data_IF_582030705525
#
_entry.id   IF_582030705525
#
_cell.length_a   1.000
_cell.length_b   1.000
_cell.length_c   1.000
_cell.angle_alpha   90.00
_cell.angle_beta   90.00
_cell.angle_gamma   90.00
#
_symmetry.space_group_name_H-M   'P 1'
#
loop_
_entity.id
_entity.type
_entity.pdbx_description
1 polymer ?
#
# COMPACT_ATOMS: atom_id res chain seq x y z
N UNK A 1 -71.55 -21.99 12.39
CA UNK A 1 -69.85 -21.25 12.43
C UNK A 1 -68.92 -21.11 12.78
N UNK A 2 -67.66 -21.89 12.35
CA UNK A 2 -66.61 -21.40 13.05
C UNK A 2 -65.62 -21.00 12.16
N UNK A 3 -64.77 -20.24 13.11
CA UNK A 3 -64.04 -19.40 11.79
C UNK A 3 -62.44 -19.92 11.63
N UNK A 4 -62.06 -20.12 10.81
CA UNK A 4 -60.46 -20.29 10.58
C UNK A 4 -59.85 -19.15 10.59
N UNK A 5 -58.94 -18.94 11.71
CA UNK A 5 -58.00 -17.96 11.61
C UNK A 5 -56.23 -19.13 11.54
N UNK A 6 -56.01 -18.07 9.83
CA UNK A 6 -55.06 -19.11 9.18
C UNK A 6 -53.67 -17.50 9.31
N UNK A 7 -52.98 -18.20 10.36
CA UNK A 7 -51.57 -17.82 10.36
C UNK A 7 -50.79 -17.49 9.03
N UNK A 8 -50.46 -16.88 8.57
CA UNK A 8 -49.51 -16.45 7.69
C UNK A 8 -48.22 -16.19 7.93
N UNK A 9 -47.29 -17.20 8.49
CA UNK A 9 -46.11 -16.87 8.98
C UNK A 9 -45.10 -16.15 7.88
N UNK A 10 -45.01 -15.30 7.82
CA UNK A 10 -43.88 -14.72 7.41
C UNK A 10 -42.40 -15.17 7.88
N UNK A 11 -41.73 -16.19 6.75
CA UNK A 11 -41.04 -16.01 6.80
C UNK A 11 -39.51 -15.22 6.31
N UNK A 12 -38.80 -14.70 7.27
CA UNK A 12 -37.73 -14.14 6.73
C UNK A 12 -36.35 -14.86 6.07
N UNK A 13 -36.61 -14.55 4.85
CA UNK A 13 -35.56 -15.19 3.91
C UNK A 13 -34.39 -14.23 4.92
N UNK A 14 -33.37 -14.98 5.48
CA UNK A 14 -31.99 -14.25 5.69
C UNK A 14 -30.84 -14.42 4.20
N UNK A 15 -30.67 -13.66 3.48
CA UNK A 15 -29.61 -13.45 2.72
C UNK A 15 -28.42 -13.28 3.03
N UNK A 16 -28.22 -14.58 3.77
CA UNK A 16 -26.48 -14.55 4.38
C UNK A 16 -26.11 -15.72 3.67
N UNK A 17 -25.70 -16.31 2.18
CA UNK A 17 -24.84 -16.17 1.50
C UNK A 17 -24.31 -15.16 1.12
N UNK A 18 -23.06 -14.77 1.72
CA UNK A 18 -21.40 -14.40 0.85
C UNK A 18 -21.14 -15.81 0.14
N UNK A 19 -21.62 -15.98 -0.88
CA UNK A 19 -21.61 -17.15 -1.71
C UNK A 19 -19.90 -16.80 -1.84
N UNK A 20 -18.95 -17.65 -1.73
CA UNK A 20 -17.92 -18.17 -2.02
C UNK A 20 -17.95 -17.99 -3.83
N UNK A 21 -17.03 -16.75 -3.97
CA UNK A 21 -16.53 -16.15 -5.23
C UNK A 21 -15.60 -16.70 -5.80
N UNK A 22 -15.16 -18.03 -5.58
CA UNK A 22 -13.79 -18.34 -6.21
C UNK A 22 -14.58 -19.17 -7.13
N UNK A 23 -15.54 -19.60 -7.45
CA UNK A 23 -16.13 -20.13 -8.73
C UNK A 23 -16.00 -18.68 -9.92
N UNK A 24 -16.12 -17.90 -9.24
CA UNK A 24 -16.26 -16.54 -10.65
C UNK A 24 -15.27 -16.04 -10.47
N UNK A 25 -14.29 -15.98 -9.69
CA UNK A 25 -12.42 -15.45 -9.90
C UNK A 25 -12.22 -16.75 -11.16
N UNK A 26 -12.08 -18.12 -10.78
CA UNK A 26 -11.57 -18.70 -11.61
C UNK A 26 -12.43 -18.73 -12.75
N UNK A 27 -13.60 -18.64 -13.06
CA UNK A 27 -13.94 -18.10 -14.61
C UNK A 27 -13.73 -16.61 -14.78
N UNK A 28 -13.94 -15.83 -14.41
CA UNK A 28 -12.63 -14.28 -14.97
C UNK A 28 -11.17 -14.35 -15.10
N UNK A 29 -10.59 -15.79 -14.55
CA UNK A 29 -8.83 -15.81 -14.85
C UNK A 29 -8.79 -16.24 -16.16
N UNK A 30 -9.63 -17.19 -16.22
CA UNK A 30 -9.44 -18.22 -17.66
C UNK A 30 -8.60 -17.44 -19.04
N UNK A 31 -9.11 -16.33 -19.62
CA UNK A 31 -9.03 -15.01 -20.64
C UNK A 31 -7.33 -15.22 -20.03
N UNK A 32 -6.71 -15.26 -19.03
CA UNK A 32 -5.38 -14.70 -18.77
C UNK A 32 -4.21 -16.20 -18.58
N UNK A 33 -4.95 -16.99 -18.30
CA UNK A 33 -4.61 -18.53 -17.96
C UNK A 33 -3.15 -18.82 -18.58
N UNK A 34 -3.25 -18.70 -19.84
CA UNK A 34 -2.02 -18.89 -21.34
C UNK A 34 -0.49 -18.24 -20.26
N UNK A 35 -0.92 -17.04 -19.65
CA UNK A 35 0.42 -16.31 -19.67
C UNK A 35 0.59 -15.74 -17.92
N UNK A 36 -1.09 -15.93 -17.41
CA UNK A 36 -0.12 -15.76 -16.02
C UNK A 36 -0.80 -16.78 -15.42
N UNK A 37 -0.57 -17.17 -13.63
CA UNK A 37 -1.47 -18.06 -12.85
C UNK A 37 -1.97 -16.84 -12.09
N UNK A 38 -3.25 -17.17 -11.11
CA UNK A 38 -3.98 -16.30 -11.01
C UNK A 38 -3.56 -16.48 -9.20
N UNK A 39 -3.20 -15.67 -8.50
CA UNK A 39 -3.34 -15.61 -7.16
C UNK A 39 -4.62 -15.71 -6.25
N UNK A 40 -4.73 -16.80 -5.62
CA UNK A 40 -6.57 -17.00 -5.49
C UNK A 40 -6.37 -16.60 -3.65
N UNK A 41 -5.39 -16.22 -2.98
CA UNK A 41 -5.37 -15.56 -2.10
C UNK A 41 -5.94 -13.98 -2.02
N UNK A 42 -5.09 -13.54 -2.79
CA UNK A 42 -5.37 -12.24 -3.12
C UNK A 42 -5.75 -11.73 -3.85
N UNK A 43 -6.64 -12.50 -4.83
CA UNK A 43 -7.72 -12.08 -5.49
C UNK A 43 -9.56 -12.31 -4.98
N UNK A 44 -9.85 -11.16 -5.16
CA UNK A 44 -11.23 -10.73 -4.55
C UNK A 44 -12.24 -10.53 -5.17
N UNK A 45 -13.09 -10.74 -5.04
CA UNK A 45 -14.86 -10.05 -5.59
C UNK A 45 -15.60 -9.66 -4.39
N UNK A 46 -16.60 -8.74 -4.80
CA UNK A 46 -17.81 -8.43 -4.16
C UNK A 46 -18.64 -7.68 -4.99
N UNK A 47 -20.01 -7.85 -4.53
CA UNK A 47 -21.75 -7.67 -4.92
C UNK A 47 -20.88 -6.16 -4.38
N UNK A 48 -21.26 -5.11 -5.79
CA UNK A 48 -21.64 -3.43 -5.13
C UNK A 48 -22.86 -2.79 -4.84
N UNK A 49 -22.55 -2.62 -3.34
CA UNK A 49 -23.91 -2.37 -2.93
C UNK A 49 -24.87 -1.26 -3.34
N UNK A 50 -24.16 -0.72 -4.33
CA UNK A 50 -25.20 0.64 -5.07
C UNK A 50 -25.43 0.31 -6.51
N UNK A 51 -25.13 -0.87 -7.09
CA UNK A 51 -25.39 -1.42 -7.86
C UNK A 51 -25.64 -2.88 -8.18
N UNK A 52 -26.35 -3.75 -7.04
CA UNK A 52 -26.37 -4.87 -6.83
C UNK A 52 -26.38 -5.61 -8.06
N UNK A 53 -26.92 -5.32 -9.05
CA UNK A 53 -26.58 -6.17 -10.71
C UNK A 53 -25.30 -6.35 -11.09
N UNK A 54 -24.37 -5.82 -10.16
CA UNK A 54 -22.64 -5.85 -10.54
C UNK A 54 -22.27 -6.14 -9.69
N UNK A 55 -20.88 -7.22 -10.11
CA UNK A 55 -20.15 -7.31 -9.11
C UNK A 55 -18.29 -6.82 -9.36
N UNK A 56 -17.98 -6.28 -8.40
CA UNK A 56 -17.00 -5.85 -8.76
C UNK A 56 -15.73 -7.01 -8.56
N UNK A 57 -14.66 -7.37 -9.13
CA UNK A 57 -13.39 -8.56 -9.22
C UNK A 57 -12.69 -7.66 -9.17
N UNK A 58 -11.59 -8.23 -8.72
CA UNK A 58 -9.84 -7.89 -8.45
C UNK A 58 -9.05 -9.58 -8.90
N UNK A 59 -8.19 -9.69 -9.92
CA UNK A 59 -7.78 -10.59 -10.08
C UNK A 59 -6.26 -10.29 -9.86
N UNK A 60 -5.32 -11.23 -9.19
CA UNK A 60 -3.95 -10.97 -8.89
C UNK A 60 -3.11 -11.87 -9.50
N UNK A 61 -2.66 -11.72 -10.49
CA UNK A 61 -2.36 -12.83 -11.66
C UNK A 61 -0.54 -12.50 -11.75
N UNK A 62 0.31 -13.65 -11.08
CA UNK A 62 2.07 -13.99 -11.46
C UNK A 62 1.91 -14.13 -13.28
N UNK A 63 2.54 -13.60 -13.69
CA UNK A 63 3.28 -13.65 -14.81
C UNK A 63 4.34 -15.01 -15.17
N UNK A 64 4.01 -15.98 -16.20
CA UNK A 64 4.77 -17.39 -15.77
C UNK A 64 6.32 -16.67 -16.50
N UNK A 65 6.46 -16.60 -17.63
CA UNK A 65 7.47 -16.22 -18.08
C UNK A 65 9.03 -14.97 -17.69
N UNK A 66 8.08 -14.54 -16.80
CA UNK A 66 8.55 -13.69 -15.55
C UNK A 66 8.76 -14.27 -13.92
N UNK A 67 8.76 -15.28 -13.96
CA UNK A 67 9.03 -15.70 -12.45
C UNK A 67 10.27 -15.90 -12.49
N UNK A 68 10.64 -15.16 -11.09
CA UNK A 68 11.86 -15.14 -10.69
C UNK A 68 12.41 -16.08 -9.02
N UNK A 69 12.94 -16.37 -8.48
CA UNK A 69 13.04 -17.30 -7.30
C UNK A 69 12.39 -16.59 -6.01
N UNK A 70 12.67 -15.31 -6.03
CA UNK A 70 12.29 -14.14 -4.45
C UNK A 70 11.37 -13.60 -4.90
N UNK A 71 11.48 -13.36 -6.18
CA UNK A 71 10.41 -12.13 -6.28
C UNK A 71 8.68 -12.56 -7.42
N UNK A 72 8.12 -11.73 -6.87
CA UNK A 72 6.83 -11.70 -7.53
C UNK A 72 6.31 -10.81 -7.90
N UNK A 73 5.91 -10.44 -9.56
CA UNK A 73 5.22 -9.26 -9.62
C UNK A 73 4.04 -9.50 -10.46
N UNK A 74 3.18 -8.69 -9.87
CA UNK A 74 2.13 -9.12 -10.15
C UNK A 74 0.89 -8.08 -11.27
N UNK A 75 0.64 -8.64 -12.12
CA UNK A 75 -0.16 -8.25 -13.09
C UNK A 75 -1.94 -7.91 -11.80
N UNK A 76 -2.44 -6.83 -12.25
CA UNK A 76 -3.90 -6.34 -12.01
C UNK A 76 -5.06 -6.53 -12.67
N UNK A 77 -5.96 -7.28 -12.80
CA UNK A 77 -7.31 -7.05 -13.49
C UNK A 77 -8.03 -6.99 -12.65
N UNK A 78 -8.58 -5.21 -13.12
CA UNK A 78 -9.78 -4.92 -12.30
C UNK A 78 -11.38 -4.71 -12.94
N UNK A 79 -12.36 -5.96 -12.90
CA UNK A 79 -13.26 -6.01 -13.29
C UNK A 79 -14.71 -5.27 -12.97
N UNK A 80 -15.59 -5.13 -13.78
CA UNK A 80 -16.99 -5.38 -13.68
C UNK A 80 -18.00 -6.27 -14.13
N UNK A 81 -18.30 -7.13 -13.55
CA UNK A 81 -19.16 -8.44 -13.92
C UNK A 81 -21.02 -7.88 -13.96
N UNK A 82 -21.61 -8.39 -14.46
CA UNK A 82 -23.02 -9.11 -14.42
C UNK A 82 -23.35 -9.84 -13.33
N UNK A 83 -23.62 -9.75 -11.86
CA UNK A 83 -23.88 -10.44 -11.31
C UNK A 83 -24.93 -11.29 -11.41
N UNK A 84 -25.86 -11.87 -12.12
CA UNK A 84 -26.44 -12.91 -12.78
C UNK A 84 -26.02 -14.29 -13.79
N UNK A 85 -25.61 -13.26 -14.54
CA UNK A 85 -25.10 -13.91 -16.08
C UNK A 85 -23.26 -13.90 -15.51
N UNK A 86 -22.52 -13.49 -14.60
CA UNK A 86 -20.99 -13.45 -14.42
C UNK A 86 -20.57 -12.85 -15.86
N UNK A 87 -21.07 -12.06 -16.90
CA UNK A 87 -20.60 -11.32 -18.14
C UNK A 87 -20.07 -9.90 -17.37
N UNK A 88 -18.97 -10.17 -18.31
CA UNK A 88 -17.64 -9.11 -17.91
C UNK A 88 -18.52 -7.76 -19.23
N UNK A 89 -18.49 -7.05 -17.95
CA UNK A 89 -19.07 -5.91 -18.51
C UNK A 89 -18.04 -4.97 -18.40
N UNK A 90 -17.17 -4.54 -17.95
CA UNK A 90 -15.90 -3.47 -18.09
C UNK A 90 -14.60 -4.33 -17.68
N UNK A 91 -13.78 -3.69 -17.73
CA UNK A 91 -12.42 -4.77 -17.48
C UNK A 91 -11.76 -3.70 -17.63
N UNK A 92 -10.29 -3.34 -16.28
CA UNK A 92 -9.06 -2.58 -16.53
C UNK A 92 -7.88 -3.78 -16.47
N UNK A 93 -7.14 -3.45 -17.04
CA UNK A 93 -5.62 -4.53 -17.39
C UNK A 93 -4.61 -3.74 -16.69
N UNK A 94 -3.65 -3.96 -15.63
CA UNK A 94 -2.17 -3.29 -14.95
C UNK A 94 -1.43 -4.24 -15.13
N UNK A 95 -0.37 -4.27 -16.32
CA UNK A 95 0.92 -5.46 -16.56
C UNK A 95 1.69 -4.67 -15.28
N UNK A 96 2.04 -5.35 -14.58
CA UNK A 96 3.52 -5.24 -13.43
C UNK A 96 3.00 -4.05 -13.08
N UNK A 97 1.56 -4.47 -12.32
CA UNK A 97 1.12 -3.02 -11.42
C UNK A 97 1.40 -3.44 -10.00
N UNK A 98 2.25 -4.42 -9.34
CA UNK A 98 2.86 -4.77 -8.51
C UNK A 98 3.99 -5.28 -8.33
N UNK A 99 4.93 -5.08 -7.55
CA UNK A 99 6.58 -5.77 -7.29
C UNK A 99 6.27 -6.39 -5.93
N UNK A 100 6.19 -7.60 -5.79
CA UNK A 100 6.47 -8.03 -4.26
C UNK A 100 7.85 -8.62 -4.62
N UNK A 101 8.58 -8.12 -3.25
CA UNK A 101 9.66 -8.42 -2.79
C UNK A 101 10.33 -8.15 -1.53
N UNK A 102 10.79 -7.83 -0.65
CA UNK A 102 11.52 -7.49 0.61
C UNK A 102 9.93 -6.53 1.28
N UNK A 103 9.11 -6.32 0.54
CA UNK A 103 7.56 -5.91 0.63
C UNK A 103 6.64 -6.85 0.33
N UNK A 104 6.10 -7.53 0.46
CA UNK A 104 4.85 -8.52 0.16
C UNK A 104 3.61 -7.76 -0.04
N UNK A 105 2.62 -7.87 -1.00
CA UNK A 105 1.05 -7.65 -0.86
C UNK A 105 0.58 -8.72 -0.28
N UNK A 106 -0.07 -8.66 1.11
CA UNK A 106 -0.33 -9.13 2.20
C UNK A 106 -1.72 -9.41 2.52
N UNK A 107 -2.95 -7.97 1.44
CA UNK A 107 -4.06 -7.65 1.29
C UNK A 107 -4.83 -7.39 0.14
N UNK A 108 -5.45 -7.48 -0.54
CA UNK A 108 -6.36 -7.01 -1.46
C UNK A 108 -7.48 -7.04 -1.16
N UNK A 109 -8.32 -5.59 -1.19
CA UNK A 109 -10.13 -5.52 -0.65
C UNK A 109 -10.76 -4.85 -1.82
N UNK A 110 -12.32 -4.75 -1.54
CA UNK A 110 -12.47 -4.32 -2.48
C UNK A 110 -13.23 -2.85 -1.40
N UNK A 111 -13.13 -2.03 -1.93
CA UNK A 111 -13.49 -0.41 -0.99
C UNK A 111 -14.65 0.10 -1.86
N UNK A 112 -16.18 0.12 -1.09
CA UNK A 112 -17.04 0.32 -1.02
C UNK A 112 -17.73 1.44 -0.69
N UNK A 113 -16.79 2.27 0.16
CA UNK A 113 -17.15 3.74 0.58
C UNK A 113 -17.81 4.48 -0.29
N UNK A 114 -18.45 6.06 0.38
CA UNK A 114 -19.13 6.60 -0.82
C UNK A 114 -18.63 7.78 -1.46
N UNK A 115 -17.75 7.07 -2.41
CA UNK A 115 -17.10 8.22 -3.25
C UNK A 115 -18.20 8.75 -4.70
N UNK A 116 -18.89 9.17 -3.91
CA UNK A 116 -20.08 9.70 -5.32
C UNK A 116 -18.75 11.45 -5.67
N UNK A 117 -18.56 10.49 -7.02
CA UNK A 117 -18.00 11.67 -7.44
C UNK A 117 -18.80 12.41 -8.20
N UNK A 118 -19.80 12.60 -8.90
CA UNK A 118 -20.69 13.42 -9.69
C UNK A 118 -22.33 12.48 -8.97
N UNK A 119 -23.57 13.58 -10.03
CA UNK A 119 -24.78 12.46 -9.13
C UNK A 119 -25.12 11.55 -10.06
N UNK A 120 -24.19 11.23 -11.22
CA UNK A 120 -24.56 10.02 -11.90
C UNK A 120 -23.34 8.83 -11.88
N UNK A 121 -22.07 9.32 -11.38
CA UNK A 121 -20.96 8.46 -10.88
C UNK A 121 -20.57 8.03 -9.77
N UNK A 122 -20.56 6.90 -9.22
CA UNK A 122 -19.75 6.84 -8.18
C UNK A 122 -18.81 5.56 -8.43
N UNK A 123 -17.41 6.21 -7.70
CA UNK A 123 -16.32 5.29 -8.00
C UNK A 123 -16.42 4.33 -6.40
N UNK A 124 -15.66 3.36 -6.61
CA UNK A 124 -14.91 2.12 -6.27
C UNK A 124 -13.35 2.11 -5.75
N UNK A 125 -13.86 1.74 -4.74
CA UNK A 125 -11.76 1.37 -4.51
C UNK A 125 -11.28 0.39 -4.61
N UNK A 126 -9.87 -0.12 -4.80
CA UNK A 126 -9.37 -1.09 -4.25
C UNK A 126 -7.79 -1.03 -3.74
N UNK A 127 -7.80 -1.45 -2.31
CA UNK A 127 -6.88 -1.37 -1.11
C UNK A 127 -6.13 -2.92 -1.48
N UNK A 128 -5.01 -2.40 -1.54
CA UNK A 128 -3.59 -2.92 -1.20
C UNK A 128 -3.10 -2.88 0.12
N UNK A 129 -2.54 -3.89 1.05
CA UNK A 129 -1.64 -3.81 1.79
C UNK A 129 -0.18 -4.60 1.45
N UNK A 130 0.86 -3.69 1.80
CA UNK A 130 1.76 -4.71 1.98
C UNK A 130 2.76 -4.94 3.13
N UNK A 131 3.71 -5.30 3.27
CA UNK A 131 3.88 -5.58 4.64
C UNK A 131 5.77 -6.32 4.55
N UNK A 132 6.43 -5.81 5.14
CA UNK A 132 7.98 -6.26 5.50
C UNK A 132 7.90 -7.34 5.98
N UNK A 133 8.82 -8.09 6.14
CA UNK A 133 8.58 -9.85 7.02
C UNK A 133 9.81 -9.46 8.16
N UNK A 134 10.27 -8.63 8.57
CA UNK A 134 11.49 -8.13 9.73
C UNK A 134 10.31 -7.52 10.74
N UNK A 135 10.95 -8.07 12.04
CA UNK A 135 9.54 -8.15 13.00
C UNK A 135 10.84 -6.75 13.93
N UNK A 136 12.04 -6.60 13.63
CA UNK A 136 13.07 -5.34 14.30
C UNK A 136 13.03 -4.13 13.26
N UNK A 137 12.76 -4.54 12.02
CA UNK A 137 12.26 -2.92 11.27
C UNK A 137 11.09 -3.14 10.01
N UNK A 138 9.70 -2.90 11.23
CA UNK A 138 8.68 -3.33 10.69
C UNK A 138 8.17 -2.36 9.66
N UNK A 139 7.12 -2.83 8.71
CA UNK A 139 7.00 -1.50 7.62
C UNK A 139 5.41 -2.54 7.02
N UNK A 140 4.72 -1.63 6.87
CA UNK A 140 3.48 -1.80 6.36
C UNK A 140 2.51 -0.63 5.51
N UNK A 141 1.76 -0.19 4.53
CA UNK A 141 1.63 0.36 3.97
C UNK A 141 0.38 0.23 3.14
N UNK A 142 -0.45 0.84 3.46
CA UNK A 142 -1.75 0.42 2.75
C UNK A 142 -2.05 1.55 1.54
N UNK A 143 -2.45 1.10 0.33
CA UNK A 143 -2.66 1.90 -0.85
C UNK A 143 -3.92 2.28 -1.44
N UNK A 144 -4.77 2.66 -1.79
CA UNK A 144 -5.98 3.44 -2.18
C UNK A 144 -5.97 3.64 -3.92
N UNK A 145 -6.09 2.57 -4.74
CA UNK A 145 -6.69 2.97 -5.82
C UNK A 145 -8.61 3.22 -6.39
N UNK A 146 -8.62 4.15 -7.23
CA UNK A 146 -10.32 4.61 -7.20
C UNK A 146 -10.70 4.33 -9.00
N UNK A 147 -11.52 3.90 -8.95
CA UNK A 147 -12.46 3.79 -10.02
C UNK A 147 -13.51 3.53 -10.80
N UNK A 148 -13.73 4.50 -11.87
CA UNK A 148 -15.18 4.37 -12.26
C UNK A 148 -15.49 3.46 -13.05
N UNK A 149 -16.71 3.58 -13.17
CA UNK A 149 -17.77 2.65 -14.46
C UNK A 149 -18.36 3.51 -14.98
N UNK A 150 -17.98 4.23 -16.33
CA UNK A 150 -18.84 4.93 -17.24
C UNK A 150 -18.98 4.06 -18.78
N UNK A 151 -20.14 4.01 -19.78
CA UNK A 151 -19.76 3.33 -21.13
C UNK A 151 -19.31 2.55 -21.15
N UNK A 152 -19.11 1.33 -20.28
CA UNK A 152 -18.70 0.17 -19.88
C UNK A 152 -17.24 -0.02 -20.23
N UNK A 153 -16.68 1.19 -19.55
CA UNK A 153 -15.14 0.91 -19.49
C UNK A 153 -14.93 1.28 -18.03
N UNK A 154 -13.90 0.71 -17.21
CA UNK A 154 -13.22 1.11 -15.98
C UNK A 154 -12.15 1.85 -16.39
N UNK A 155 -12.24 3.07 -15.43
CA UNK A 155 -11.13 3.99 -15.52
C UNK A 155 -10.68 4.31 -14.04
N UNK A 156 -9.23 4.03 -14.04
CA UNK A 156 -8.59 4.33 -12.95
C UNK A 156 -8.44 6.12 -13.08
N UNK A 157 -9.14 6.53 -11.58
CA UNK A 157 -9.21 8.01 -11.68
C UNK A 157 -8.46 8.31 -10.25
N UNK A 158 -8.00 6.73 -9.78
CA UNK A 158 -6.83 7.64 -8.27
C UNK A 158 -6.00 6.43 -8.67
N UNK A 159 -5.02 6.69 -8.60
CA UNK A 159 -3.78 5.94 -8.51
C UNK A 159 -2.88 5.99 -7.54
N UNK A 160 -2.22 4.60 -6.74
CA UNK A 160 -1.70 4.73 -5.55
C UNK A 160 -1.78 5.52 -4.36
N UNK A 161 -2.69 5.91 -4.00
CA UNK A 161 -2.79 6.74 -2.53
C UNK A 161 -2.29 6.63 -1.28
N UNK A 162 -1.14 6.40 -0.60
CA UNK A 162 -0.85 5.99 0.39
C UNK A 162 -2.11 6.16 1.23
N UNK A 163 -3.14 5.64 2.31
CA UNK A 163 -3.62 6.00 3.10
C UNK A 163 -3.27 5.36 4.61
N UNK A 164 -2.63 4.65 4.92
CA UNK A 164 -2.38 4.26 5.82
C UNK A 164 -0.47 3.47 5.74
N UNK A 165 0.36 4.02 6.39
CA UNK A 165 2.10 3.78 6.44
C UNK A 165 2.29 3.95 7.75
N UNK A 166 2.87 2.56 8.71
CA UNK A 166 3.66 2.68 9.74
C UNK A 166 5.37 2.01 8.97
N UNK A 167 6.33 2.27 9.77
CA UNK A 167 7.63 1.74 10.08
C UNK A 167 8.21 2.08 11.21
N UNK A 168 9.40 1.59 10.62
CA UNK A 168 10.04 1.48 12.88
C UNK A 168 11.60 1.16 12.62
N UNK A 169 12.16 0.86 13.89
CA UNK A 169 13.38 0.33 14.23
C UNK A 169 12.50 -0.23 15.65
N UNK A 170 13.08 -1.52 16.00
CA UNK A 170 12.89 -1.93 17.54
C UNK A 170 14.34 -3.02 17.45
N UNK A 171 14.73 -3.17 18.73
CA UNK A 171 15.23 -3.57 19.44
C UNK A 171 15.10 -5.43 19.34
N UNK A 172 13.81 -5.63 19.85
CA UNK A 172 13.75 -6.98 19.40
C UNK A 172 13.14 -6.84 21.16
N UNK A 173 13.62 -5.67 21.89
CA UNK A 173 13.01 -6.41 23.54
C UNK A 173 12.03 -5.36 23.62
N UNK A 174 12.61 -3.82 23.63
CA UNK A 174 11.68 -2.69 24.15
C UNK A 174 11.94 -1.44 23.89
N UNK A 175 13.19 -1.20 23.71
CA UNK A 175 13.60 -0.05 22.76
C UNK A 175 13.37 0.19 21.15
N UNK A 176 12.74 1.13 20.66
CA UNK A 176 12.24 1.39 19.28
C UNK A 176 11.71 2.85 19.25
N UNK A 177 11.59 2.48 17.95
CA UNK A 177 11.35 4.47 16.97
C UNK A 177 10.62 4.07 15.98
N UNK A 178 9.21 4.59 15.85
CA UNK A 178 8.09 4.69 15.21
C UNK A 178 7.29 5.62 14.84
N UNK A 179 7.25 5.75 13.07
CA UNK A 179 6.37 6.10 12.55
C UNK A 179 5.05 6.23 11.89
N UNK A 180 3.89 6.43 12.03
CA UNK A 180 2.57 6.23 11.29
C UNK A 180 1.99 7.37 10.78
N UNK A 181 1.65 7.32 9.24
CA UNK A 181 0.87 7.54 8.73
C UNK A 181 -0.39 7.29 9.12
N UNK A 182 -1.62 8.10 9.08
CA UNK A 182 -2.81 7.59 9.03
C UNK A 182 -3.89 8.90 7.51
N UNK A 183 -4.40 8.38 7.10
CA UNK A 183 -5.34 9.05 5.81
C UNK A 183 -6.50 8.86 5.86
N UNK A 184 -7.43 10.13 6.14
CA UNK A 184 -8.93 9.65 5.47
C UNK A 184 -9.10 10.55 4.18
N UNK A 185 -9.57 9.59 3.44
CA UNK A 185 -10.25 10.53 2.23
C UNK A 185 -12.06 10.67 2.35
N UNK A 186 -12.33 11.58 1.77
CA UNK A 186 -13.65 12.39 1.90
C UNK A 186 -14.18 13.15 0.64
N UNK A 187 -15.51 13.07 0.21
CA UNK A 187 -15.89 14.19 -0.73
C UNK A 187 -15.53 15.68 -0.26
N UNK A 188 -14.85 16.47 -1.08
CA UNK A 188 -14.75 17.54 -1.35
C UNK A 188 -16.17 18.66 -1.26
N UNK A 189 -15.74 19.93 -1.32
CA UNK A 189 -17.18 20.35 -1.46
C UNK A 189 -17.23 21.57 -2.84
N UNK A 190 -15.76 21.52 -3.47
CA UNK A 190 -15.96 21.85 -4.80
C UNK A 190 -15.59 20.62 -5.93
N UNK A 191 -15.75 21.17 -6.83
CA UNK A 191 -15.71 20.10 -8.01
C UNK A 191 -15.21 21.08 -9.04
N UNK A 192 -14.36 19.83 -10.45
CA UNK A 192 -13.50 20.01 -11.05
C UNK A 192 -13.73 19.16 -12.19
N UNK A 193 -13.59 19.70 -13.25
CA UNK A 193 -13.83 18.77 -14.85
C UNK A 193 -14.67 17.84 -14.62
N UNK A 194 -15.91 17.93 -13.83
CA UNK A 194 -17.32 16.92 -13.42
C UNK A 194 -17.32 15.97 -12.69
N UNK A 195 -16.06 16.16 -11.65
CA UNK A 195 -16.52 15.49 -10.43
C UNK A 195 -15.79 16.09 -9.23
N UNK A 196 -16.37 15.83 -8.11
CA UNK A 196 -16.36 16.51 -6.53
C UNK A 196 -14.60 15.89 -6.36
N UNK A 197 -14.29 17.23 -6.38
CA UNK A 197 -12.83 17.48 -5.63
C UNK A 197 -12.92 15.87 -3.83
N UNK A 198 -11.75 15.62 -4.15
CA UNK A 198 -11.52 14.84 -2.57
C UNK A 198 -10.64 15.83 -1.78
N UNK A 199 -11.22 15.48 -0.62
CA UNK A 199 -10.79 15.85 0.52
C UNK A 199 -9.82 15.19 1.31
N UNK A 200 -8.25 15.03 1.10
CA UNK A 200 -7.19 14.23 2.04
C UNK A 200 -6.78 14.77 3.49
N UNK A 201 -7.51 14.03 4.48
CA UNK A 201 -6.64 14.39 5.79
C UNK A 201 -5.86 13.46 6.06
N UNK A 202 -4.13 13.95 6.68
CA UNK A 202 -3.52 13.26 7.05
C UNK A 202 -3.47 13.37 8.70
N UNK A 203 -3.00 12.24 8.97
CA UNK A 203 -2.02 12.29 10.70
C UNK A 203 -1.10 12.02 10.59
N UNK A 204 -0.02 12.44 10.96
CA UNK A 204 1.13 11.82 11.43
C UNK A 204 1.59 11.93 12.92
N UNK A 205 1.97 10.76 13.63
CA UNK A 205 2.48 10.26 14.32
C UNK A 205 3.95 9.99 14.47
N UNK A 206 4.69 10.17 15.67
CA UNK A 206 5.65 9.54 16.14
C UNK A 206 5.80 8.80 17.61
N UNK A 207 6.67 7.81 17.27
CA UNK A 207 6.41 6.74 18.81
C UNK A 207 7.62 6.48 19.43
N UNK A 208 8.33 6.68 20.64
CA UNK A 208 9.43 6.32 21.04
C UNK A 208 9.42 5.20 21.70
N UNK A 209 9.79 4.09 22.01
CA UNK A 209 9.53 3.31 23.11
C UNK A 209 11.27 2.41 23.94
N UNK A 210 10.61 3.04 25.28
CA UNK A 210 12.35 2.68 26.20
C UNK A 210 12.25 2.10 27.19
N UNK A 211 13.39 1.29 27.84
CA UNK A 211 13.30 0.31 29.02
C UNK A 211 13.26 1.33 30.33
N UNK A 212 12.51 1.33 31.27
CA UNK A 212 12.41 2.18 32.48
C UNK A 212 12.01 1.14 33.81
N UNK A 213 13.74 0.87 33.94
CA UNK A 213 13.36 -0.32 35.13
C UNK A 213 13.31 -1.44 33.98
N UNK A 214 12.48 -2.27 34.89
CA UNK A 214 11.63 -4.12 34.53
C UNK A 214 10.37 -3.69 33.46
N UNK A 215 9.51 -2.26 33.22
CA UNK A 215 8.42 -1.90 32.07
C UNK A 215 9.33 -1.20 30.95
N UNK A 216 8.52 -1.56 30.10
CA UNK A 216 8.70 -0.93 28.58
C UNK A 216 7.80 0.08 28.65
N UNK A 217 8.24 1.72 28.87
CA UNK A 217 6.90 2.85 28.63
C UNK A 217 7.68 3.50 27.29
N UNK A 218 6.44 3.84 26.53
CA UNK A 218 6.13 3.96 25.32
C UNK A 218 5.40 5.81 25.46
N UNK A 219 5.86 6.54 24.48
CA UNK A 219 5.51 8.14 24.07
C UNK A 219 5.23 8.45 23.09
N UNK A 220 3.80 8.92 22.68
CA UNK A 220 3.38 8.75 21.19
C UNK A 220 3.42 10.55 21.08
N UNK A 221 4.06 11.28 20.02
CA UNK A 221 3.40 12.16 19.69
C UNK A 221 2.62 12.39 18.23
N UNK A 222 1.94 13.57 17.86
CA UNK A 222 1.19 13.87 16.90
C UNK A 222 2.37 14.91 16.17
N UNK A 223 3.03 14.64 14.63
CA UNK A 223 3.82 15.29 14.29
C UNK A 223 3.12 16.18 13.29
N UNK A 224 2.18 15.31 12.73
CA UNK A 224 1.78 16.70 11.65
C UNK A 224 0.39 16.46 11.28
N UNK A 225 -0.43 17.54 11.21
CA UNK A 225 -1.50 17.00 10.82
C UNK A 225 -2.38 18.41 9.90
N UNK A 226 -2.70 17.54 8.14
CA UNK A 226 -2.59 18.72 7.22
C UNK A 226 -4.01 17.78 6.50
N UNK A 227 -4.74 19.07 5.60
CA UNK A 227 -5.67 19.10 4.97
C UNK A 227 -5.62 19.59 3.81
N UNK A 228 -5.33 18.69 2.56
CA UNK A 228 -5.23 18.61 0.82
C UNK A 228 -6.59 18.24 0.29
N UNK A 229 -6.94 19.73 -0.57
CA UNK A 229 -8.00 19.15 -1.69
C UNK A 229 -6.90 18.26 -2.66
N UNK A 230 -7.86 17.08 -3.19
CA UNK A 230 -7.19 16.73 -4.80
C UNK A 230 -8.35 16.72 -5.54
N UNK A 231 -7.86 17.57 -6.62
CA UNK A 231 -8.41 18.36 -7.31
C UNK A 231 -8.39 17.29 -8.88
N UNK A 232 -9.92 17.05 -9.26
CA UNK A 232 -9.86 16.13 -10.65
C UNK A 232 -8.98 16.79 -11.46
N UNK A 233 -8.39 16.25 -12.67
CA UNK A 233 -7.80 17.28 -13.80
C UNK A 233 -8.47 16.73 -15.51
N UNK A 234 -9.48 16.25 -14.65
CA UNK A 234 -10.33 16.06 -16.06
C UNK A 234 -10.13 14.15 -16.25
N UNK A 235 -8.74 13.58 -15.52
CA UNK A 235 -8.75 12.30 -16.28
C UNK A 235 -8.13 11.36 -14.96
N UNK A 236 -8.01 12.04 -13.82
CA UNK A 236 -7.31 11.38 -12.78
C UNK A 236 -7.57 12.50 -11.46
N UNK A 237 -7.18 12.26 -10.13
CA UNK A 237 -6.99 12.70 -9.00
C UNK A 237 -5.43 12.69 -9.02
N UNK A 238 -4.50 14.17 -8.71
CA UNK A 238 -3.27 13.74 -8.74
C UNK A 238 -2.55 13.46 -7.46
N UNK A 239 -1.88 12.43 -7.37
CA UNK A 239 -1.43 11.86 -6.10
C UNK A 239 0.23 12.40 -5.97
N UNK A 240 0.04 13.60 -5.12
CA UNK A 240 2.18 14.25 -5.02
C UNK A 240 2.41 12.79 -4.05
N UNK A 241 3.51 12.39 -4.78
CA UNK A 241 4.39 11.51 -3.67
C UNK A 241 5.13 11.89 -2.48
N UNK A 242 4.32 11.12 -1.47
CA UNK A 242 4.99 11.47 -0.21
C UNK A 242 6.31 12.07 0.52
N UNK A 243 6.09 13.19 0.60
CA UNK A 243 7.26 13.91 1.15
C UNK A 243 7.19 13.83 2.52
N UNK A 244 5.94 13.87 3.28
CA UNK A 244 5.73 13.84 4.50
C UNK A 244 6.70 12.71 5.30
N UNK A 245 6.91 11.59 4.77
CA UNK A 245 7.90 10.54 5.35
C UNK A 245 9.91 10.60 4.78
N UNK A 246 9.24 11.92 3.74
CA UNK A 246 10.80 11.62 3.28
C UNK A 246 12.71 11.72 4.47
N UNK A 247 12.86 10.80 3.96
CA UNK A 247 13.94 10.34 4.16
C UNK A 247 14.52 10.72 5.38
N UNK A 248 14.33 11.56 6.53
CA UNK A 248 15.09 12.05 7.48
C UNK A 248 15.20 11.22 8.45
N UNK A 249 13.99 10.23 8.03
CA UNK A 249 14.62 9.10 9.35
C UNK A 249 15.24 7.72 9.26
N UNK A 250 14.88 7.29 7.38
CA UNK A 250 16.75 6.41 7.07
C UNK A 250 17.73 6.77 7.32
N UNK A 251 17.75 8.47 7.18
CA UNK A 251 19.28 8.83 7.14
C UNK A 251 19.62 9.65 8.34
N UNK A 252 18.85 9.18 9.31
CA UNK A 252 18.94 9.79 10.52
C UNK A 252 19.12 8.51 11.81
N UNK A 253 18.91 7.40 11.79
CA UNK A 253 18.80 5.96 12.45
C UNK A 253 20.15 5.20 11.98
N UNK A 254 21.06 5.59 11.21
CA UNK A 254 22.31 5.68 11.28
C UNK A 254 22.80 6.51 12.23
N UNK A 255 22.72 5.66 13.79
CA UNK A 255 23.78 6.41 15.15
C UNK A 255 24.96 6.79 14.58
N UNK A 256 25.71 7.56 14.87
CA UNK A 256 27.11 7.75 14.94
C UNK A 256 28.00 6.95 15.04
N UNK A 257 27.47 5.86 15.94
CA UNK A 257 27.87 4.49 16.26
C UNK A 257 27.58 3.14 15.37
N UNK A 258 26.82 3.44 14.40
CA UNK A 258 26.49 2.85 12.77
C UNK A 258 27.15 3.08 11.90
N UNK A 259 27.62 4.37 11.61
CA UNK A 259 28.46 5.26 10.86
C UNK A 259 30.00 4.63 11.01
N UNK A 260 30.59 4.99 12.21
CA UNK A 260 31.90 4.78 12.53
C UNK A 260 32.07 3.59 13.16
N UNK A 261 31.07 2.32 13.04
CA UNK A 261 31.52 0.61 12.56
C UNK A 261 31.60 0.35 11.41
N UNK A 262 30.87 1.03 10.54
CA UNK A 262 30.82 0.38 8.90
C UNK A 262 31.79 1.21 8.38
N UNK A 263 32.55 2.54 9.12
CA UNK A 263 33.53 3.20 8.01
C UNK A 263 35.05 2.48 9.03
N UNK A 264 34.60 1.93 10.20
CA UNK A 264 35.92 1.13 10.65
C UNK A 264 35.89 -0.04 10.23
N UNK A 265 34.98 -0.75 10.04
CA UNK A 265 35.08 -2.36 9.15
C UNK A 265 35.43 -1.98 7.64
N UNK A 266 35.46 -0.97 6.90
CA UNK A 266 35.88 -0.82 5.83
C UNK A 266 37.23 -0.73 5.82
N UNK A 267 37.73 -0.21 7.12
CA UNK A 267 39.02 0.38 7.25
C UNK A 267 39.75 -0.87 7.47
N UNK A 268 39.18 -1.84 8.07
CA UNK A 268 39.88 -2.94 8.80
C UNK A 268 39.70 -3.97 7.35
N UNK A 269 38.81 -3.84 6.67
CA UNK A 269 38.78 -4.46 5.05
C UNK A 269 40.21 -4.02 4.36
N UNK A 270 40.03 -2.56 4.32
CA UNK A 270 41.63 -2.35 3.46
C UNK A 270 43.05 -2.67 3.85
N UNK A 271 42.94 -2.56 5.62
CA UNK A 271 44.17 -3.22 6.00
C UNK A 271 44.64 -4.54 6.01
N UNK A 272 43.62 -5.34 5.70
CA UNK A 272 43.99 -6.76 5.65
C UNK A 272 43.76 -6.85 3.69
N UNK A 273 44.38 -6.18 3.20
CA UNK A 273 44.19 -6.39 1.37
C UNK A 273 45.36 -5.78 0.90
N UNK A 274 46.31 -4.94 2.02
CA UNK A 274 47.90 -4.87 1.60
C UNK A 274 49.09 -5.59 2.03
N UNK A 275 49.51 -6.36 0.94
CA UNK A 275 50.79 -6.68 1.13
C UNK A 275 51.76 -5.76 0.98
N UNK A 276 52.61 -5.73 2.19
CA UNK A 276 53.50 -4.61 2.37
C UNK A 276 53.66 -3.35 2.64
N UNK A 277 53.95 -2.60 3.11
CA UNK A 277 54.68 -1.37 3.15
C UNK A 277 54.64 -0.24 2.90
N UNK A 278 53.31 0.49 3.40
CA UNK A 278 53.21 2.28 3.22
C UNK A 278 51.83 2.89 4.10
N UNK A 279 53.27 2.92 5.65
CA UNK A 279 52.19 3.98 6.46
C UNK A 279 51.09 5.06 6.17
N UNK A 280 49.63 4.87 6.49
CA UNK A 280 48.74 6.38 6.06
C UNK A 280 48.81 7.02 7.51
N UNK A 281 49.37 8.23 7.69
CA UNK A 281 48.81 9.15 8.76
C UNK A 281 47.24 9.46 8.36
N UNK A 282 47.21 9.35 10.41
CA UNK A 282 45.46 9.74 10.85
C UNK A 282 45.41 11.43 10.41
N UNK A 283 44.27 11.85 10.20
CA UNK A 283 44.08 13.26 10.62
C UNK A 283 43.42 13.52 11.88
N UNK A 284 43.89 14.34 12.95
CA UNK A 284 43.23 14.74 13.71
C UNK A 284 42.25 15.28 14.03
N UNK A 285 41.26 15.15 14.09
CA UNK A 285 39.95 16.03 13.93
C UNK A 285 38.55 15.92 12.68
N UNK A 286 37.66 15.32 13.02
CA UNK A 286 36.40 15.37 11.86
C UNK A 286 35.70 16.21 11.86
N UNK A 287 35.45 17.43 11.53
CA UNK A 287 34.65 18.46 11.98
C UNK A 287 33.50 18.26 11.45
N UNK A 288 32.03 18.56 12.09
CA UNK A 288 30.70 18.25 11.35
C UNK A 288 30.22 19.27 10.70
N UNK A 289 30.69 18.98 8.87
CA UNK A 289 30.20 19.92 8.07
C UNK A 289 30.04 19.59 6.51
N UNK A 290 31.33 18.35 5.99
CA UNK A 290 31.33 17.96 5.19
C UNK A 290 30.62 16.69 4.74
N UNK A 291 29.98 16.64 3.46
CA UNK A 291 29.65 15.50 2.24
C UNK A 291 30.96 15.32 1.78
N UNK A 292 30.55 13.84 2.14
CA UNK A 292 31.55 12.75 1.68
C UNK A 292 31.29 12.74 0.02
N UNK A 293 32.10 13.51 -0.86
CA UNK A 293 31.95 13.29 -2.18
C UNK A 293 32.99 12.29 -2.54
N UNK A 294 32.39 10.71 -3.13
CA UNK A 294 33.29 10.10 -3.61
C UNK A 294 34.34 10.39 -4.87
N UNK A 295 35.30 10.04 -5.17
CA UNK A 295 36.68 10.21 -6.03
C UNK A 295 37.41 10.92 -5.93
N UNK A 296 38.98 10.53 -6.33
CA UNK A 296 40.35 11.07 -5.55
C UNK A 296 41.14 11.96 -4.57
N UNK A 297 41.63 11.47 -4.03
CA UNK A 297 42.80 12.04 -4.05
C UNK A 297 44.15 10.60 -4.09
N UNK A 298 44.79 10.11 -5.19
CA UNK A 298 46.25 9.80 -5.59
C UNK A 298 47.06 10.74 -5.90
N UNK A 299 47.61 11.40 -4.98
CA UNK A 299 49.10 12.11 -5.83
C UNK A 299 49.69 13.07 -5.20
N UNK A 300 50.99 12.56 -4.93
CA UNK A 300 52.33 11.84 -5.64
C UNK A 300 52.74 11.26 -5.36
#
# INVERSE_FOLDING_TARGET
>A
MIKVIGGLALGVISFSSLADCQPLLNELAKPFAAKTTMNTELSTCKVWPYAPEKTIAVLMLEPKEEAQPDFTDYDVAVLVVDSLTSKVLASKYHPKAIMDDAIYTSSVTIDTARYQLSPAIRAFGVRFIHRGSSSVNPISIERLNLYTLQDQQVSLVLNNLTMNEYSGEWDGQCAGDFATTHRALALGKSAHNGFQDLQLQTMATHKEASKKGEDCVESSKVVAKTRVELKFDGKAYPVAQDKLLDHRFLIRAWSLATMKKICLYEQSRRAMLRPYGRTCAIPRQITSGSPCRSAACCAH
#
